data_IF_581362292224
#
_entry.id   IF_581362292224
#
_cell.length_a   1.000
_cell.length_b   1.000
_cell.length_c   1.000
_cell.angle_alpha   90.00
_cell.angle_beta   90.00
_cell.angle_gamma   90.00
#
_symmetry.space_group_name_H-M   'P 1'
#
loop_
_entity.id
_entity.type
_entity.pdbx_description
1 polymer ?
#
# COMPACT_ATOMS: atom_id res chain seq x y z
N UNK A 1 29.68 -10.71 41.93
CA UNK A 1 29.54 -11.14 40.71
C UNK A 1 27.79 -10.50 40.34
N UNK A 2 27.72 -9.82 39.52
CA UNK A 2 26.83 -9.15 38.96
C UNK A 2 26.62 -9.55 37.29
N UNK A 3 26.21 -10.49 37.05
CA UNK A 3 25.58 -11.00 35.22
C UNK A 3 24.72 -9.91 35.19
N UNK A 4 25.11 -8.33 34.27
CA UNK A 4 24.29 -8.08 33.93
C UNK A 4 23.87 -8.48 32.92
N UNK A 5 22.32 -8.36 32.82
CA UNK A 5 21.23 -8.63 31.94
C UNK A 5 21.25 -7.76 30.84
N UNK A 6 21.99 -8.04 29.86
CA UNK A 6 22.13 -7.05 28.62
C UNK A 6 20.64 -7.73 28.02
N UNK A 7 19.68 -6.49 27.93
CA UNK A 7 18.09 -7.09 27.30
C UNK A 7 18.11 -6.62 26.16
N UNK A 8 18.62 -7.42 24.86
CA UNK A 8 18.67 -7.03 23.42
C UNK A 8 17.47 -7.05 23.06
N UNK A 9 17.52 -5.33 22.94
CA UNK A 9 16.51 -4.82 22.06
C UNK A 9 16.12 -5.25 21.12
N UNK A 10 14.82 -6.29 20.74
CA UNK A 10 14.92 -6.82 19.37
C UNK A 10 14.17 -6.18 18.29
N UNK A 11 15.79 -5.32 17.60
CA UNK A 11 14.95 -4.06 16.81
C UNK A 11 13.65 -4.16 15.82
N UNK A 12 12.41 -3.62 16.57
CA UNK A 12 11.45 -3.14 15.54
C UNK A 12 11.61 -3.56 14.00
N UNK A 13 11.36 -4.72 13.66
CA UNK A 13 11.04 -4.71 12.01
C UNK A 13 9.75 -3.93 11.00
N UNK A 14 10.08 -3.50 10.38
CA UNK A 14 9.22 -2.65 9.53
C UNK A 14 8.05 -3.30 9.35
N UNK A 15 6.65 -3.20 9.37
CA UNK A 15 5.35 -3.75 8.96
C UNK A 15 5.55 -3.68 7.06
N UNK A 16 5.28 -4.77 6.67
CA UNK A 16 4.75 -4.04 5.12
C UNK A 16 3.34 -4.42 5.13
N UNK A 17 2.52 -3.04 5.26
CA UNK A 17 1.09 -2.74 5.27
C UNK A 17 0.41 -2.96 3.61
N UNK A 18 -0.26 -3.90 3.16
CA UNK A 18 -1.00 -3.58 1.79
C UNK A 18 -2.45 -2.80 1.57
N UNK A 19 -2.65 -1.79 1.52
CA UNK A 19 -3.74 -0.80 0.88
C UNK A 19 -4.50 -0.90 -0.19
N UNK A 20 -5.61 -0.44 -0.41
CA UNK A 20 -6.43 -0.73 -1.69
C UNK A 20 -8.15 -0.61 -1.48
N UNK A 21 -8.60 0.23 -2.41
CA UNK A 21 -9.69 -0.02 -2.53
C UNK A 21 -10.68 -1.13 -3.30
N UNK A 22 -11.48 -1.78 -3.23
CA UNK A 22 -12.19 -2.69 -3.92
C UNK A 22 -13.20 -2.92 -4.00
N UNK A 23 -14.49 -3.11 -5.10
CA UNK A 23 -15.48 -3.56 -4.86
C UNK A 23 -15.96 -4.60 -4.37
N UNK A 24 -17.26 -4.88 -4.22
CA UNK A 24 -17.98 -5.84 -2.89
C UNK A 24 -17.43 -7.32 -3.68
N UNK A 25 -17.29 -7.51 -4.97
CA UNK A 25 -16.95 -8.60 -5.84
C UNK A 25 -14.97 -8.44 -5.89
N UNK A 26 -14.78 -8.08 -5.42
CA UNK A 26 -13.13 -7.80 -5.34
C UNK A 26 -12.58 -7.33 -6.45
N UNK A 27 -13.33 -6.46 -7.40
CA UNK A 27 -12.34 -5.90 -8.39
C UNK A 27 -11.81 -4.62 -7.81
N UNK A 28 -10.56 -4.25 -8.52
CA UNK A 28 -9.83 -3.12 -8.38
C UNK A 28 -9.45 -1.81 -8.88
N UNK A 29 -10.45 -2.17 -10.18
CA UNK A 29 -10.42 -1.37 -11.49
C UNK A 29 -10.52 0.37 -10.65
N UNK A 30 -9.43 1.06 -10.80
CA UNK A 30 -9.74 2.31 -10.43
C UNK A 30 -10.68 3.11 -11.27
N UNK A 31 -11.54 2.91 -11.93
CA UNK A 31 -12.91 3.40 -13.36
C UNK A 31 -13.90 2.75 -12.06
N UNK A 32 -13.74 1.95 -11.24
CA UNK A 32 -15.25 1.14 -10.32
C UNK A 32 -15.46 2.11 -9.30
N UNK A 33 -14.65 2.94 -9.34
CA UNK A 33 -15.42 4.16 -8.22
C UNK A 33 -14.16 4.76 -7.24
N UNK A 34 -14.54 6.61 -7.00
CA UNK A 34 -13.62 7.20 -6.32
C UNK A 34 -14.25 7.15 -5.22
N UNK A 35 -13.21 7.24 -4.38
CA UNK A 35 -13.31 6.68 -2.69
C UNK A 35 -14.07 8.45 -2.17
N UNK A 36 -14.78 8.39 -1.87
CA UNK A 36 -15.07 9.81 -1.41
C UNK A 36 -14.03 10.70 -0.12
N UNK A 37 -14.12 11.77 0.25
CA UNK A 37 -13.37 12.26 1.06
C UNK A 37 -13.03 11.75 2.45
N UNK A 38 -14.04 11.31 3.12
CA UNK A 38 -13.72 10.55 3.85
C UNK A 38 -12.95 9.07 3.85
N UNK A 39 -13.15 8.41 2.97
CA UNK A 39 -11.99 7.22 2.51
C UNK A 39 -10.76 7.97 1.65
N UNK A 40 -11.10 9.12 1.04
CA UNK A 40 -9.44 9.62 0.82
C UNK A 40 -8.33 10.20 1.97
N UNK A 41 -9.19 10.62 3.07
CA UNK A 41 -8.49 11.19 4.35
C UNK A 41 -8.31 9.76 4.65
N UNK A 42 -8.56 8.56 5.35
CA UNK A 42 -8.06 7.21 5.41
C UNK A 42 -7.12 7.00 4.81
N UNK A 43 -7.24 7.08 3.24
CA UNK A 43 -5.34 6.89 2.87
C UNK A 43 -4.55 7.62 3.13
N UNK A 44 -5.11 8.99 3.22
CA UNK A 44 -3.90 10.14 3.25
C UNK A 44 -3.36 9.89 4.82
N UNK A 45 -3.96 9.48 5.66
CA UNK A 45 -3.68 9.13 7.30
C UNK A 45 -2.79 7.83 6.99
N UNK A 46 -2.76 6.75 6.45
CA UNK A 46 -1.72 5.71 5.84
C UNK A 46 -0.54 5.77 5.62
N UNK A 47 -0.41 7.31 4.45
CA UNK A 47 0.23 7.39 3.76
C UNK A 47 1.48 8.55 4.75
N UNK A 48 0.34 8.93 5.37
CA UNK A 48 1.27 10.13 6.58
C UNK A 48 2.11 9.20 7.50
N UNK A 49 1.96 8.18 7.71
CA UNK A 49 1.88 7.33 9.28
C UNK A 49 3.45 6.04 8.90
N UNK A 50 3.90 6.15 7.25
CA UNK A 50 4.71 5.58 6.56
C UNK A 50 5.66 6.37 6.10
N UNK A 51 7.03 5.71 6.08
CA UNK A 51 8.09 6.68 5.33
C UNK A 51 9.08 6.79 3.64
N UNK A 52 7.90 4.91 3.20
CA UNK A 52 8.03 4.38 2.17
C UNK A 52 6.90 3.62 1.18
N UNK A 53 7.27 4.02 0.13
CA UNK A 53 5.06 3.32 -0.63
C UNK A 53 6.42 2.39 -1.60
N UNK A 54 5.84 1.42 -2.23
CA UNK A 54 5.78 0.61 -2.81
C UNK A 54 5.28 0.41 -3.78
N UNK A 55 5.66 -0.21 -4.63
CA UNK A 55 4.88 -0.73 -6.07
C UNK A 55 5.38 -1.03 -7.37
N UNK A 56 4.48 -1.92 -8.21
CA UNK A 56 4.83 -2.20 -9.25
C UNK A 56 4.53 -1.01 -10.55
N UNK A 57 5.70 -0.98 -11.77
CA UNK A 57 5.74 -0.39 -12.47
C UNK A 57 4.21 0.50 -13.10
N UNK A 58 3.08 -0.12 -13.63
CA UNK A 58 1.49 -0.30 -13.91
C UNK A 58 1.03 1.19 -13.20
N UNK A 59 1.35 0.92 -11.60
CA UNK A 59 0.51 1.53 -10.69
C UNK A 59 1.09 2.72 -10.64
N UNK A 60 3.11 2.68 -10.62
CA UNK A 60 3.75 3.90 -10.78
C UNK A 60 3.39 4.52 -11.58
N UNK A 61 3.67 4.07 -12.68
CA UNK A 61 3.26 5.54 -13.92
C UNK A 61 1.84 5.35 -14.20
N UNK A 62 0.56 5.31 -13.55
CA UNK A 62 -0.27 5.71 -13.17
C UNK A 62 -0.09 6.94 -12.19
N UNK A 63 0.09 7.23 -10.83
CA UNK A 63 0.04 7.75 -10.16
C UNK A 63 0.99 8.73 -9.70
N UNK A 64 2.37 8.44 -10.06
CA UNK A 64 3.49 9.37 -10.25
C UNK A 64 3.48 10.90 -11.20
N UNK A 65 2.88 10.68 -12.24
CA UNK A 65 2.38 12.25 -13.29
C UNK A 65 0.93 12.58 -12.78
N UNK A 66 0.62 11.85 -12.08
CA UNK A 66 -1.40 12.47 -12.01
C UNK A 66 -0.99 13.34 -10.21
N UNK A 67 -0.35 12.54 -9.45
CA UNK A 67 -0.44 13.13 -7.75
C UNK A 67 0.36 14.65 -7.43
N UNK A 68 1.25 14.38 -8.37
CA UNK A 68 2.32 15.83 -8.34
C UNK A 68 2.03 16.79 -8.85
N UNK A 69 0.72 16.67 -10.09
CA UNK A 69 -0.12 17.81 -10.79
C UNK A 69 -0.93 18.39 -10.06
N UNK A 70 -1.70 17.44 -9.43
CA UNK A 70 -2.97 17.53 -8.13
C UNK A 70 -2.31 18.45 -7.20
N UNK A 71 -1.30 18.26 -6.43
CA UNK A 71 -0.31 19.12 -5.67
C UNK A 71 -0.05 20.52 -5.60
N UNK A 72 0.15 20.41 -7.17
CA UNK A 72 0.13 22.01 -7.46
C UNK A 72 -1.20 22.56 -8.16
N UNK A 73 -1.94 21.83 -8.57
CA UNK A 73 -2.93 22.55 -9.13
C UNK A 73 -4.17 23.91 -7.47
N UNK A 74 -4.69 24.83 -7.99
CA UNK A 74 -5.38 25.35 -7.21
C UNK A 74 -7.23 24.84 -7.16
N UNK A 75 -7.76 23.86 -8.07
CA UNK A 75 -9.13 23.75 -8.25
C UNK A 75 -9.53 22.17 -8.11
N UNK A 76 -8.98 21.67 -7.46
CA UNK A 76 -9.06 20.35 -6.62
C UNK A 76 -9.60 20.44 -5.48
N UNK A 77 -10.24 19.06 -5.06
CA UNK A 77 -10.85 19.17 -3.42
C UNK A 77 -10.00 19.35 -2.32
N UNK A 78 -9.97 20.01 -0.96
CA UNK A 78 -8.93 19.66 0.24
C UNK A 78 -8.79 17.99 0.44
N UNK A 79 -9.40 17.55 0.06
CA UNK A 79 -9.04 15.93 0.29
C UNK A 79 -7.62 15.39 -0.74
N UNK A 80 -8.11 15.62 -2.14
CA UNK A 80 -7.36 15.26 -3.06
C UNK A 80 -5.99 15.75 -3.41
N UNK A 81 -5.52 17.28 -2.25
CA UNK A 81 -4.60 17.89 -2.02
C UNK A 81 -3.83 17.66 -0.92
N UNK A 82 -4.92 17.08 -0.39
CA UNK A 82 -3.87 16.57 1.13
C UNK A 82 -3.28 15.53 0.46
N UNK A 83 -4.24 14.31 0.35
CA UNK A 83 -3.22 13.11 -0.03
C UNK A 83 -1.97 12.75 -1.38
N UNK A 84 -2.30 14.31 -2.18
CA UNK A 84 -1.44 14.28 -3.07
C UNK A 84 0.09 14.91 -2.21
N UNK A 85 -0.24 15.83 -1.48
CA UNK A 85 1.04 16.49 -0.89
C UNK A 85 1.87 15.08 0.31
N UNK A 86 0.81 14.84 0.94
CA UNK A 86 1.10 13.60 1.50
C UNK A 86 2.12 12.51 0.83
N UNK A 87 1.50 11.93 -0.65
CA UNK A 87 1.94 11.24 -1.17
C UNK A 87 3.31 11.33 -2.19
N UNK A 88 3.38 12.96 -2.67
CA UNK A 88 4.75 13.70 -2.97
C UNK A 88 5.67 13.65 -2.10
N UNK A 89 5.64 13.95 -0.67
CA UNK A 89 6.64 13.78 0.77
C UNK A 89 7.36 12.40 0.33
N UNK A 90 6.71 10.97 -0.17
CA UNK A 90 7.20 9.95 0.31
C UNK A 90 8.50 9.55 -0.56
N UNK A 91 9.24 8.85 -0.12
CA UNK A 91 10.25 7.85 -0.67
C UNK A 91 9.46 7.08 -1.29
N UNK A 92 9.66 6.84 -2.55
CA UNK A 92 8.96 5.40 -3.45
C UNK A 92 10.01 4.32 -3.80
N UNK A 93 9.85 3.29 -3.76
CA UNK A 93 10.27 1.94 -4.40
C UNK A 93 9.75 1.39 -5.57
N UNK A 94 9.97 1.19 -6.86
CA UNK A 94 9.18 0.99 -7.63
C UNK A 94 10.11 -0.59 -8.70
N UNK A 95 9.14 -1.41 -8.30
CA UNK A 95 10.10 -2.98 -9.07
C UNK A 95 9.71 -2.75 -10.53
N UNK A 96 10.78 -2.87 -11.13
CA UNK A 96 10.43 -2.51 -12.39
C UNK A 96 11.95 -3.15 -13.57
N UNK A 97 11.66 -4.52 -14.32
CA UNK A 97 12.73 -4.47 -15.69
C UNK A 97 12.64 -3.74 -16.66
N UNK A 98 11.83 -3.05 -16.76
CA UNK A 98 11.47 -2.42 -18.23
C UNK A 98 11.71 -0.79 -17.94
N UNK A 99 11.53 -0.05 -16.34
CA UNK A 99 11.06 1.14 -16.72
C UNK A 99 12.99 1.85 -16.31
N UNK A 100 13.14 2.39 -17.43
CA UNK A 100 14.57 2.96 -17.62
C UNK A 100 14.75 4.36 -16.67
N UNK A 101 14.12 5.42 -16.09
CA UNK A 101 14.16 6.07 -15.34
C UNK A 101 13.11 6.71 -14.35
N UNK A 102 13.04 7.36 -13.02
CA UNK A 102 12.27 7.69 -12.06
C UNK A 102 11.71 9.11 -13.08
N UNK A 103 10.54 9.34 -13.16
CA UNK A 103 10.14 10.91 -13.20
C UNK A 103 10.72 11.39 -12.28
N UNK A 104 10.53 11.08 -10.88
CA UNK A 104 10.57 12.18 -9.89
C UNK A 104 12.01 11.38 -8.72
N UNK A 105 12.30 12.63 -8.01
CA UNK A 105 13.71 12.20 -7.45
C UNK A 105 13.72 11.55 -5.94
N UNK A 106 12.77 11.46 -5.92
CA UNK A 106 12.17 10.46 -4.59
C UNK A 106 11.69 9.49 -4.92
N UNK A 107 12.25 8.60 -6.49
CA UNK A 107 11.53 7.28 -6.25
C UNK A 107 13.17 6.59 -6.80
N UNK A 108 13.16 5.20 -6.39
CA UNK A 108 14.56 4.60 -6.57
C UNK A 108 13.86 2.80 -8.09
N UNK A 109 14.37 2.91 -8.72
CA UNK A 109 13.97 2.22 -9.29
C UNK A 109 14.85 0.94 -8.55
N UNK A 110 14.43 -0.16 -8.40
CA UNK A 110 14.79 -1.82 -8.34
C UNK A 110 14.39 -3.01 -9.02
N UNK A 111 15.11 -3.70 -9.57
CA UNK A 111 15.74 -4.12 -10.56
C UNK A 111 16.14 -5.96 -10.27
N UNK A 112 16.70 -6.00 -8.70
CA UNK A 112 16.37 -7.40 -7.99
C UNK A 112 15.63 -8.10 -7.73
N UNK A 113 15.93 -8.80 -6.58
CA UNK A 113 14.31 -10.05 -6.34
C UNK A 113 13.52 -9.32 -5.62
N UNK A 114 12.74 -10.00 -5.56
CA UNK A 114 11.40 -8.74 -5.09
C UNK A 114 11.40 -9.39 -3.22
N UNK A 115 11.43 -10.67 -3.43
CA UNK A 115 11.36 -10.66 -1.86
C UNK A 115 12.75 -10.86 -0.71
N UNK A 116 14.10 -10.73 -1.49
CA UNK A 116 15.40 -10.27 -0.63
C UNK A 116 15.16 -8.86 -0.45
N UNK A 117 14.81 -7.78 -1.29
CA UNK A 117 14.65 -6.35 -0.87
C UNK A 117 13.47 -5.83 -0.32
N UNK A 118 12.83 -7.08 -0.27
CA UNK A 118 11.39 -6.41 1.17
C UNK A 118 12.34 -7.15 2.23
N UNK A 119 12.58 -8.15 2.49
CA UNK A 119 13.30 -8.74 3.61
C UNK A 119 14.17 -7.41 4.47
N UNK A 120 14.67 -7.11 2.76
CA UNK A 120 16.29 -6.24 3.63
C UNK A 120 15.51 -5.03 4.13
N UNK A 121 14.71 -4.32 3.44
CA UNK A 121 13.88 -3.21 3.63
C UNK A 121 13.29 -3.72 4.95
N UNK A 122 12.87 -4.88 5.35
CA UNK A 122 11.41 -4.76 6.96
C UNK A 122 13.35 -4.59 8.03
N UNK A 123 13.95 -4.54 7.82
CA UNK A 123 15.12 -5.05 8.98
C UNK A 123 15.53 -3.34 9.10
N UNK A 124 15.79 -2.41 8.04
CA UNK A 124 16.26 -0.90 8.08
C UNK A 124 15.41 -0.47 8.68
N UNK A 125 15.93 0.55 9.23
CA UNK A 125 15.40 2.25 10.36
C UNK A 125 14.75 2.59 9.42
N UNK A 126 12.93 2.97 10.46
CA UNK A 126 11.93 3.10 9.83
C UNK A 126 10.73 3.25 10.04
N UNK A 127 10.01 4.06 9.58
CA UNK A 127 8.20 3.87 10.09
C UNK A 127 8.03 2.42 8.84
N UNK A 128 6.54 1.73 8.92
CA UNK A 128 6.27 0.86 8.24
C UNK A 128 5.67 1.48 6.66
N UNK A 129 6.15 0.39 6.29
CA UNK A 129 6.26 0.16 4.29
C UNK A 129 4.88 -0.23 4.42
N UNK A 130 4.25 0.90 2.81
CA UNK A 130 2.94 1.07 2.40
C UNK A 130 3.34 0.24 0.91
N UNK A 131 2.22 -0.90 0.56
CA UNK A 131 2.29 -1.44 -0.91
C UNK A 131 1.28 -1.11 -1.51
N UNK A 132 1.67 -0.78 -2.88
CA UNK A 132 -0.26 -0.54 -3.49
C UNK A 132 0.16 -1.35 -4.76
N UNK A 133 -1.24 -1.03 -5.47
CA UNK A 133 -1.68 -1.40 -6.98
C UNK A 133 -2.05 -3.22 -6.35
N UNK A 134 -1.59 -4.31 -7.68
CA UNK A 134 -1.91 -5.76 -7.25
C UNK A 134 -0.90 -6.53 -7.84
N UNK A 135 -0.09 -6.24 -8.72
CA UNK A 135 0.71 -7.44 -9.07
C UNK A 135 1.63 -7.60 -8.27
N UNK A 136 2.43 -6.52 -7.34
CA UNK A 136 3.20 -6.76 -6.42
C UNK A 136 2.66 -7.29 -4.97
N UNK A 137 1.86 -6.32 -4.89
CA UNK A 137 1.15 -7.67 -3.29
C UNK A 137 0.69 -8.55 -3.49
N UNK A 138 0.36 -9.13 -4.84
CA UNK A 138 -0.12 -10.36 -5.08
C UNK A 138 0.88 -11.47 -4.62
N UNK A 139 2.23 -10.98 -4.72
CA UNK A 139 3.80 -11.82 -5.06
C UNK A 139 3.71 -11.82 -3.54
N UNK A 140 3.67 -10.35 -2.42
CA UNK A 140 4.31 -10.54 -1.42
C UNK A 140 3.29 -11.03 -0.08
N UNK A 141 1.96 -11.37 -1.16
CA UNK A 141 1.00 -12.29 -0.07
C UNK A 141 1.16 -13.75 -0.29
N UNK A 142 1.63 -14.38 -1.21
CA UNK A 142 1.99 -15.65 -1.89
C UNK A 142 3.42 -15.62 -1.19
N UNK A 143 4.31 -14.77 -0.80
CA UNK A 143 5.73 -15.20 0.08
C UNK A 143 5.05 -14.95 1.60
N UNK A 144 3.41 -14.38 2.05
CA UNK A 144 3.76 -14.59 3.15
C UNK A 144 4.41 -13.34 4.19
N UNK A 145 4.68 -11.73 3.38
CA UNK A 145 5.65 -10.70 3.48
C UNK A 145 4.42 -9.46 3.69
N UNK A 146 3.09 -9.66 3.35
CA UNK A 146 2.59 -8.82 3.97
C UNK A 146 1.72 -8.68 5.81
N UNK A 147 2.34 -8.02 6.37
CA UNK A 147 1.85 -8.14 7.70
C UNK A 147 0.82 -7.76 8.11
N UNK A 148 0.18 -6.56 7.34
CA UNK A 148 -1.23 -5.92 7.63
C UNK A 148 -1.99 -5.69 6.76
N UNK A 149 -3.40 -5.75 6.37
CA UNK A 149 -3.65 -5.40 5.13
C UNK A 149 -5.26 -4.38 5.32
N UNK A 150 -4.79 -3.39 4.65
CA UNK A 150 -6.24 -1.76 5.09
C UNK A 150 -6.88 -2.03 3.54
N UNK A 151 -7.66 -2.39 3.73
CA UNK A 151 -8.91 -2.58 2.21
C UNK A 151 -10.30 -1.59 2.81
N UNK A 152 -10.84 -0.83 1.79
CA UNK A 152 -11.84 -0.39 1.15
C UNK A 152 -12.95 -1.03 0.60
N UNK A 153 -13.74 -1.41 1.22
CA UNK A 153 -14.80 -1.87 0.78
C UNK A 153 -15.69 -0.85 -0.33
N UNK A 154 -15.76 -0.90 -1.42
CA UNK A 154 -16.84 0.09 -1.81
C UNK A 154 -18.49 -0.65 -2.11
N UNK A 155 -19.17 -0.01 -1.82
CA UNK A 155 -20.81 -0.69 -2.16
C UNK A 155 -21.15 -0.63 -3.50
N UNK A 156 -20.37 -1.49 -4.03
CA UNK A 156 -20.59 -1.89 -5.78
C UNK A 156 -20.06 -3.07 -6.10
N UNK A 157 -20.96 -3.53 -7.20
CA UNK A 157 -20.58 -4.46 -8.27
C UNK A 157 -20.28 -4.64 -9.34
N UNK A 158 -19.08 -4.13 -9.82
CA UNK A 158 -18.24 -4.63 -11.16
C UNK A 158 -19.02 -5.31 -12.14
N UNK A 159 -19.32 -6.35 -11.67
CA UNK A 159 -19.18 -7.56 -12.36
C UNK A 159 -18.37 -8.02 -13.46
N UNK A 160 -17.33 -7.45 -13.65
CA UNK A 160 -16.09 -7.41 -14.91
C UNK A 160 -14.90 -6.91 -13.89
N UNK A 161 -13.82 -7.11 -14.54
CA UNK A 161 -12.57 -6.53 -14.28
C UNK A 161 -11.29 -7.88 -13.67
N UNK A 162 -10.35 -6.83 -13.06
CA UNK A 162 -9.32 -7.61 -12.64
C UNK A 162 -9.45 -7.83 -10.92
N UNK A 163 -9.81 -9.26 -10.44
CA UNK A 163 -9.77 -9.52 -9.11
C UNK A 163 -7.75 -9.62 -7.99
N UNK A 164 -8.53 -9.53 -6.90
CA UNK A 164 -7.15 -9.71 -6.27
C UNK A 164 -6.76 -11.11 -6.40
N UNK A 165 -5.43 -11.32 -6.60
CA UNK A 165 -4.84 -12.46 -6.63
C UNK A 165 -5.26 -13.50 -7.72
N UNK A 166 -6.32 -12.86 -8.71
CA UNK A 166 -6.81 -13.35 -10.00
C UNK A 166 -5.42 -14.24 -10.60
N UNK A 167 -5.07 -15.22 -10.56
CA UNK A 167 -3.99 -16.14 -11.47
C UNK A 167 -3.33 -16.44 -10.64
N UNK A 168 -3.04 -16.19 -9.25
CA UNK A 168 -1.92 -16.07 -8.02
C UNK A 168 -2.70 -17.53 -7.30
N UNK A 169 -1.43 -18.57 -7.05
CA UNK A 169 -2.55 -19.49 -6.40
C UNK A 169 -1.11 -19.50 -4.76
N UNK A 170 -2.26 -19.21 -4.09
CA UNK A 170 -1.41 -19.56 -2.57
C UNK A 170 -1.17 -20.64 -2.11
N UNK A 171 -0.10 -21.25 -1.65
CA UNK A 171 0.56 -22.26 -1.00
C UNK A 171 -0.69 -22.64 0.16
N UNK A 172 -0.98 -21.66 1.20
CA UNK A 172 -1.62 -21.74 1.73
C UNK A 172 -3.04 -20.49 1.97
N UNK A 173 -4.13 -20.95 2.94
CA UNK A 173 -4.90 -19.92 2.96
C UNK A 173 -4.99 -19.07 3.96
N UNK A 174 -4.12 -17.99 4.14
CA UNK A 174 -3.51 -17.44 5.57
C UNK A 174 -4.89 -16.84 5.92
N UNK A 175 -5.04 -17.17 7.61
CA UNK A 175 -5.81 -16.84 8.59
C UNK A 175 -5.31 -15.45 9.23
N UNK A 176 -5.78 -14.31 8.77
CA UNK A 176 -5.99 -13.48 9.25
C UNK A 176 -6.43 -12.77 10.43
N UNK A 177 -5.47 -12.24 11.79
CA UNK A 177 -6.77 -11.44 12.69
C UNK A 177 -7.16 -10.19 12.41
N UNK A 178 -9.02 -10.13 12.43
CA UNK A 178 -9.64 -9.19 12.24
C UNK A 178 -9.12 -7.85 13.39
N UNK A 179 -8.88 -6.76 13.35
CA UNK A 179 -8.75 -5.58 14.24
C UNK A 179 -9.50 -4.53 14.40
N UNK A 180 -9.98 -3.95 13.16
CA UNK A 180 -11.13 -2.82 13.09
C UNK A 180 -12.14 -2.98 11.61
N UNK A 181 -13.10 -2.22 11.96
CA UNK A 181 -13.65 -2.08 10.77
C UNK A 181 -14.33 -0.29 11.03
N UNK A 182 -14.46 0.26 9.96
CA UNK A 182 -15.04 1.78 9.95
C UNK A 182 -15.85 1.96 8.89
N UNK A 183 -17.16 2.52 8.73
CA UNK A 183 -17.93 2.85 8.35
C UNK A 183 -17.72 4.43 7.76
N UNK A 184 -18.27 4.68 6.43
CA UNK A 184 -17.91 6.26 6.24
C UNK A 184 -18.81 6.82 5.58
N UNK A 185 -19.53 7.44 5.77
CA UNK A 185 -21.03 8.17 5.27
C UNK A 185 -21.51 7.52 3.87
N UNK A 186 -20.06 7.33 2.73
CA UNK A 186 -20.68 6.72 1.51
C UNK A 186 -21.09 5.72 1.69
N UNK A 187 -21.16 4.81 2.77
CA UNK A 187 -21.57 2.89 2.80
C UNK A 187 -20.07 2.60 2.73
N UNK A 188 -18.69 2.88 2.05
CA UNK A 188 -18.12 2.24 1.98
C UNK A 188 -17.30 1.51 3.47
N UNK A 189 -16.60 0.77 3.56
CA UNK A 189 -16.65 -0.40 4.56
C UNK A 189 -14.60 -0.03 4.52
N UNK A 190 -13.91 0.87 5.52
CA UNK A 190 -12.49 0.33 5.55
C UNK A 190 -12.55 -1.12 6.82
N UNK A 191 -11.73 -2.06 6.33
CA UNK A 191 -11.24 -2.76 7.01
C UNK A 191 -9.70 -3.79 7.23
N UNK A 192 -9.47 -3.51 8.28
CA UNK A 192 -8.02 -3.51 8.69
C UNK A 192 -7.48 -5.07 9.64
N UNK A 193 -7.08 -5.75 8.90
CA UNK A 193 -6.27 -7.14 9.56
C UNK A 193 -5.07 -7.39 9.87
N UNK A 194 -4.69 -8.18 10.64
CA UNK A 194 -3.16 -8.41 10.44
C UNK A 194 -2.89 -9.92 10.54
N UNK A 195 -1.60 -9.82 10.17
CA UNK A 195 -1.09 -11.63 10.28
C UNK A 195 -1.14 -11.89 11.76
N UNK A 196 -1.66 -13.20 12.15
CA UNK A 196 -1.12 -14.05 13.37
C UNK A 196 -0.28 -13.74 14.24
#
# INVERSE_FOLDING_TARGET
MCEGDAAQSEAKTRNVIYAISITLDGCFDHTNGIPDDEAMEYFTNLVRDVDLLVFGRKTYQLMVPYWPDIAKSHSETKADKDFADAFVSKNKIVFSGSLESAEDKNTRIVRTNLQDEILKLKQEQGKDILIGGVDIPSQLIALGLVDEYRFVVLPIIAGEGRRLLEGISLPERPQLKFVESRIFKSGCVALRCVKP
#
